data_IF_596492219216
#
_entry.id   IF_596492219216
#
_cell.length_a   1.000
_cell.length_b   1.000
_cell.length_c   1.000
_cell.angle_alpha   90.00
_cell.angle_beta   90.00
_cell.angle_gamma   90.00
#
_symmetry.space_group_name_H-M   'P 1'
#
loop_
_entity.id
_entity.type
_entity.pdbx_description
1 polymer ?
#
# COMPACT_ATOMS: atom_id res chain seq x y z
N UNK A 1 27.53 -34.87 28.10
CA UNK A 1 27.56 -33.39 27.55
C UNK A 1 28.03 -32.87 26.68
N UNK A 2 26.79 -32.65 25.72
CA UNK A 2 26.98 -31.54 24.61
C UNK A 2 25.84 -31.15 24.01
N UNK A 3 25.09 -30.92 24.60
CA UNK A 3 23.51 -30.59 24.38
C UNK A 3 23.72 -28.51 24.59
N UNK A 4 24.46 -28.05 23.38
CA UNK A 4 24.18 -26.10 23.45
C UNK A 4 24.64 -25.95 22.12
N UNK A 5 23.72 -25.14 20.93
CA UNK A 5 23.69 -24.82 20.00
C UNK A 5 23.23 -24.98 18.69
N UNK A 6 22.22 -26.12 18.56
CA UNK A 6 21.88 -25.38 17.19
C UNK A 6 20.87 -24.54 17.21
N UNK A 7 21.21 -23.14 16.84
CA UNK A 7 20.78 -22.07 17.06
C UNK A 7 19.66 -22.25 15.77
N UNK A 8 18.07 -22.79 16.03
CA UNK A 8 17.50 -22.87 14.95
C UNK A 8 17.06 -21.31 13.68
N UNK A 9 17.68 -21.43 13.11
CA UNK A 9 18.11 -19.85 12.27
C UNK A 9 16.31 -19.96 11.78
N UNK A 10 15.75 -18.79 12.36
CA UNK A 10 14.43 -18.34 12.71
C UNK A 10 13.79 -18.18 10.76
N UNK A 11 12.94 -19.14 10.33
CA UNK A 11 13.00 -18.92 8.88
C UNK A 11 12.18 -17.70 8.51
N UNK A 12 13.05 -17.20 7.43
CA UNK A 12 12.93 -15.51 6.82
C UNK A 12 11.19 -15.88 6.39
N UNK A 13 10.28 -14.63 6.77
CA UNK A 13 9.16 -14.84 7.47
C UNK A 13 8.59 -13.69 5.97
N UNK A 14 8.62 -14.38 4.62
CA UNK A 14 8.07 -13.76 3.51
C UNK A 14 7.07 -12.86 3.48
N UNK A 15 5.88 -13.28 4.41
CA UNK A 15 4.38 -12.77 4.36
C UNK A 15 4.86 -10.83 5.18
N UNK A 16 5.65 -11.13 6.24
CA UNK A 16 5.94 -10.28 6.71
C UNK A 16 6.51 -9.50 5.91
N UNK A 17 7.72 -9.22 5.50
CA UNK A 17 8.10 -9.02 4.37
C UNK A 17 7.31 -8.33 3.47
N UNK A 18 6.79 -9.10 2.37
CA UNK A 18 5.46 -8.60 1.36
C UNK A 18 5.21 -7.56 1.81
N UNK A 19 4.25 -7.48 3.36
CA UNK A 19 3.46 -6.71 3.99
C UNK A 19 4.27 -4.95 4.02
N UNK A 20 5.35 -5.84 4.86
CA UNK A 20 6.25 -4.33 4.87
C UNK A 20 6.78 -3.24 4.12
N UNK A 21 7.29 -4.12 3.01
CA UNK A 21 6.74 -3.52 1.94
C UNK A 21 5.78 -2.67 1.08
N UNK A 22 5.14 -3.28 0.96
CA UNK A 22 3.61 -2.29 0.79
C UNK A 22 3.18 -1.69 1.67
N UNK A 23 3.45 -1.65 2.56
CA UNK A 23 2.75 -0.19 4.11
C UNK A 23 3.92 0.81 3.75
N UNK A 24 5.44 0.60 3.44
CA UNK A 24 6.54 1.77 2.60
C UNK A 24 5.93 2.05 1.73
N UNK A 25 5.94 1.46 0.16
CA UNK A 25 4.84 1.68 -0.64
C UNK A 25 3.63 2.88 -0.68
N UNK A 26 2.89 2.34 0.11
CA UNK A 26 1.74 3.28 0.09
C UNK A 26 1.71 3.83 1.06
N UNK A 27 2.83 4.28 1.62
CA UNK A 27 3.08 5.32 2.37
C UNK A 27 3.94 6.85 1.57
N UNK A 28 4.65 6.01 0.65
CA UNK A 28 5.79 6.55 -0.12
C UNK A 28 4.86 7.01 -1.08
N UNK A 29 4.06 6.30 -1.84
CA UNK A 29 3.00 7.12 -2.99
C UNK A 29 2.11 8.67 -3.06
N UNK A 30 1.37 8.67 -1.12
CA UNK A 30 0.75 10.04 -1.24
C UNK A 30 1.96 10.78 -1.19
N UNK A 31 3.24 10.26 -0.50
CA UNK A 31 4.03 11.96 -0.06
C UNK A 31 4.86 12.30 -1.31
N UNK A 32 5.24 11.15 -2.37
CA UNK A 32 6.29 11.87 -3.45
C UNK A 32 5.04 12.24 -4.56
N UNK A 33 3.67 11.56 -4.42
CA UNK A 33 2.70 12.37 -4.97
C UNK A 33 2.22 13.81 -5.16
N UNK A 34 2.44 14.37 -3.77
CA UNK A 34 2.13 15.41 -3.09
C UNK A 34 3.09 16.81 -3.73
N UNK A 35 4.47 15.90 -3.73
CA UNK A 35 5.88 16.61 -4.00
C UNK A 35 5.64 16.67 -5.34
N UNK A 36 5.34 15.90 -6.26
CA UNK A 36 5.03 15.96 -8.11
C UNK A 36 4.11 17.08 -7.94
N UNK A 37 3.22 16.90 -7.21
CA UNK A 37 1.91 18.02 -7.34
C UNK A 37 2.24 19.28 -6.98
N UNK A 38 3.52 19.52 -6.44
CA UNK A 38 3.99 20.75 -6.03
C UNK A 38 4.63 21.78 -7.36
N UNK A 39 5.46 20.72 -7.66
CA UNK A 39 6.34 20.97 -8.92
C UNK A 39 5.79 20.85 -9.68
N UNK A 40 4.48 20.70 -10.08
CA UNK A 40 3.83 20.38 -10.98
C UNK A 40 4.09 21.55 -12.61
N UNK A 41 3.51 22.67 -11.77
CA UNK A 41 3.51 24.07 -12.94
C UNK A 41 4.94 24.31 -13.76
N UNK A 42 5.62 23.72 -12.63
CA UNK A 42 7.46 24.10 -13.27
C UNK A 42 7.48 23.44 -14.35
N UNK A 43 8.71 24.10 -15.15
CA UNK A 43 9.53 23.62 -15.94
C UNK A 43 10.09 22.23 -15.49
N UNK A 44 10.47 21.32 -16.09
CA UNK A 44 11.50 20.10 -15.79
C UNK A 44 12.76 20.23 -15.35
N UNK A 45 12.32 20.51 -14.31
CA UNK A 45 13.64 20.42 -12.75
C UNK A 45 14.35 19.07 -12.89
N UNK A 46 15.44 19.38 -12.01
CA UNK A 46 16.13 18.03 -11.94
C UNK A 46 15.14 17.47 -10.44
N UNK A 47 14.95 18.29 -9.38
CA UNK A 47 13.84 18.07 -8.27
C UNK A 47 12.09 17.47 -8.76
N UNK A 48 11.74 18.14 -9.56
CA UNK A 48 10.80 17.19 -10.24
C UNK A 48 11.19 15.60 -10.81
N UNK A 49 12.03 15.74 -11.51
CA UNK A 49 12.10 14.23 -11.94
C UNK A 49 12.88 13.71 -11.00
N UNK A 50 13.13 14.26 -9.99
CA UNK A 50 13.81 12.72 -8.70
C UNK A 50 12.38 12.48 -8.33
N UNK A 51 11.66 13.35 -7.77
CA UNK A 51 10.33 13.41 -7.24
C UNK A 51 8.81 12.55 -8.33
N UNK A 52 9.45 12.55 -9.50
CA UNK A 52 8.28 11.62 -10.67
C UNK A 52 9.01 10.29 -10.40
N UNK A 53 10.27 10.53 -10.33
CA UNK A 53 10.80 8.72 -10.65
C UNK A 53 11.12 7.82 -9.47
N UNK A 54 11.10 8.37 -8.19
CA UNK A 54 10.93 8.39 -7.13
C UNK A 54 9.33 7.46 -7.10
N UNK A 55 8.05 8.25 -7.46
CA UNK A 55 7.14 7.86 -7.63
C UNK A 55 6.54 6.79 -8.25
N UNK A 56 7.27 6.83 -8.88
CA UNK A 56 7.22 5.57 -10.25
C UNK A 56 8.10 4.34 -9.90
N UNK A 57 8.96 4.37 -9.28
CA UNK A 57 9.53 3.25 -8.72
C UNK A 57 8.45 2.82 -7.28
N UNK A 58 7.93 3.61 -6.18
CA UNK A 58 7.48 3.31 -5.67
C UNK A 58 6.00 2.52 -5.53
N UNK A 59 5.46 3.05 -6.96
CA UNK A 59 4.15 2.63 -7.95
C UNK A 59 4.45 1.08 -8.16
N UNK A 60 5.83 0.70 -8.85
CA UNK A 60 6.39 -0.52 -9.35
C UNK A 60 6.42 -1.58 -8.52
N UNK A 61 6.94 -0.95 -6.80
CA UNK A 61 7.02 -2.28 -5.84
C UNK A 61 5.97 -2.16 -5.36
N UNK A 62 4.96 -1.17 -5.19
CA UNK A 62 3.68 -1.36 -4.28
C UNK A 62 3.07 -2.68 -5.42
N UNK A 63 2.75 -2.35 -6.93
CA UNK A 63 2.20 -3.40 -7.67
C UNK A 63 3.00 -4.59 -6.95
N UNK A 64 3.84 -4.91 -7.38
CA UNK A 64 4.99 -6.32 -7.12
C UNK A 64 4.67 -6.63 -6.03
N UNK A 65 4.49 -6.08 -4.73
CA UNK A 65 4.34 -6.21 -3.55
C UNK A 65 3.17 -6.59 -3.18
N UNK A 66 1.67 -6.32 -4.22
CA UNK A 66 0.38 -6.39 -3.92
C UNK A 66 0.09 -7.64 -4.86
N UNK A 67 0.49 -7.72 -5.86
CA UNK A 67 0.73 -9.37 -6.36
C UNK A 67 1.64 -10.41 -5.59
N UNK A 68 2.18 -10.31 -5.02
CA UNK A 68 3.10 -11.31 -4.45
C UNK A 68 1.80 -11.21 -3.20
N UNK A 69 1.53 -10.13 -2.02
CA UNK A 69 0.49 -10.40 -1.03
C UNK A 69 -0.51 -11.52 -1.56
N UNK A 70 -0.88 -10.49 -2.50
CA UNK A 70 -2.53 -11.89 -3.09
C UNK A 70 -1.97 -13.79 -3.06
N UNK A 71 -1.21 -13.43 -3.97
CA UNK A 71 -0.52 -14.62 -4.27
C UNK A 71 -0.18 -15.72 -3.11
N UNK A 72 0.76 -14.87 -1.91
CA UNK A 72 0.84 -15.66 -0.59
C UNK A 72 -0.31 -15.59 0.37
N UNK A 73 -1.20 -15.08 0.30
CA UNK A 73 -2.47 -15.05 1.22
C UNK A 73 -3.80 -15.51 0.59
N UNK A 74 -3.82 -15.83 -0.76
CA UNK A 74 -4.47 -16.49 -1.76
C UNK A 74 -5.91 -17.21 -0.96
N UNK A 75 -5.22 -18.02 0.04
CA UNK A 75 -6.00 -19.38 0.72
C UNK A 75 -6.70 -18.70 1.17
N UNK A 76 -6.73 -17.60 1.91
CA UNK A 76 -7.45 -16.34 3.16
C UNK A 76 -8.69 -15.50 1.99
N UNK A 77 -7.97 -15.07 1.04
CA UNK A 77 -8.60 -14.75 0.08
C UNK A 77 -9.97 -15.05 -0.35
N UNK A 78 -9.44 -16.68 -1.07
CA UNK A 78 -10.20 -17.29 -1.46
C UNK A 78 -11.53 -17.77 -0.51
N UNK A 79 -11.03 -18.22 0.65
CA UNK A 79 -12.49 -18.19 1.78
C UNK A 79 -12.96 -16.82 2.26
N UNK A 80 -12.50 -15.90 2.07
CA UNK A 80 -13.77 -14.54 2.30
C UNK A 80 -14.17 -14.89 1.38
N UNK A 81 -14.36 -14.72 0.00
CA UNK A 81 -14.52 -14.39 -1.26
C UNK A 81 -15.75 -15.57 -0.87
N UNK A 82 -15.62 -17.23 -0.96
CA UNK A 82 -17.08 -18.06 -0.89
C UNK A 82 -17.70 -17.61 -0.02
N UNK A 83 -17.28 -16.79 1.19
CA UNK A 83 -17.96 -16.22 2.04
C UNK A 83 -19.03 -14.79 2.29
N UNK A 84 -18.58 -14.49 0.96
CA UNK A 84 -19.01 -12.90 0.40
C UNK A 84 -20.47 -13.19 0.33
N UNK A 85 -20.79 -13.99 -0.29
CA UNK A 85 -22.48 -14.12 -0.86
C UNK A 85 -22.87 -14.46 0.91
N UNK A 86 -22.63 -14.37 2.00
CA UNK A 86 -23.35 -14.45 2.70
C UNK A 86 -23.09 -13.41 4.02
N UNK A 87 -21.86 -12.60 3.74
CA UNK A 87 -21.25 -11.32 4.51
C UNK A 87 -22.47 -10.40 4.09
N UNK A 88 -23.31 -9.80 4.83
CA UNK A 88 -24.08 -8.43 4.62
C UNK A 88 -23.04 -7.31 5.31
N UNK A 89 -22.66 -6.13 4.30
CA UNK A 89 -21.93 -5.41 4.42
C UNK A 89 -22.74 -4.67 5.85
N UNK A 90 -22.16 -4.80 6.65
CA UNK A 90 -21.98 -4.13 8.60
C UNK A 90 -22.40 -2.13 7.90
N UNK A 91 -23.25 -1.97 8.51
CA UNK A 91 -23.71 -0.50 8.91
C UNK A 91 -22.34 0.25 8.45
N UNK A 92 -21.49 -0.33 9.90
CA UNK A 92 -20.13 -0.09 10.45
C UNK A 92 -19.38 0.00 9.42
N UNK A 93 -19.20 -0.97 8.63
CA UNK A 93 -18.14 -0.99 6.80
C UNK A 93 -18.74 0.19 5.94
N UNK A 94 -19.98 0.22 6.19
CA UNK A 94 -20.57 1.34 4.93
C UNK A 94 -20.14 2.42 5.60
N UNK A 95 -20.81 3.03 6.81
CA UNK A 95 -20.39 3.82 7.06
C UNK A 95 -18.85 4.64 7.48
N UNK A 96 -17.66 3.60 7.36
CA UNK A 96 -16.39 3.19 7.36
C UNK A 96 -15.99 4.07 5.79
N UNK A 97 -16.04 3.17 4.92
CA UNK A 97 -16.29 3.22 3.24
C UNK A 97 -16.68 4.35 3.21
N UNK A 98 -17.57 5.25 3.73
CA UNK A 98 -18.22 6.74 3.40
C UNK A 98 -17.30 7.96 3.91
N UNK A 99 -16.70 7.85 5.19
CA UNK A 99 -15.46 8.14 5.66
C UNK A 99 -14.66 8.43 4.98
N UNK A 100 -14.27 7.11 4.44
CA UNK A 100 -12.97 6.97 3.50
C UNK A 100 -12.57 8.03 2.32
N UNK A 101 -14.39 7.59 1.48
CA UNK A 101 -14.34 8.69 0.35
C UNK A 101 -14.28 10.16 0.71
N UNK A 102 -15.49 10.23 1.74
CA UNK A 102 -15.53 11.39 1.97
C UNK A 102 -13.87 12.51 2.08
N UNK A 103 -13.12 12.10 2.90
CA UNK A 103 -12.02 12.24 2.96
C UNK A 103 -11.27 12.19 1.72
N UNK A 104 -11.30 11.28 1.02
CA UNK A 104 -10.65 11.22 -0.30
C UNK A 104 -11.20 12.37 -1.11
N UNK A 105 -12.40 12.46 -1.21
CA UNK A 105 -13.16 13.53 -2.10
C UNK A 105 -12.66 14.91 -1.62
N UNK A 106 -12.49 15.16 -0.06
CA UNK A 106 -11.88 16.33 0.38
C UNK A 106 -10.62 16.90 0.14
N UNK A 107 -9.56 15.53 0.19
CA UNK A 107 -8.06 15.77 -0.26
C UNK A 107 -8.08 16.46 -1.80
N UNK A 108 -8.83 15.38 -2.55
CA UNK A 108 -8.72 15.75 -3.67
C UNK A 108 -9.50 16.99 -4.91
N UNK A 109 -10.20 17.36 -3.89
CA UNK A 109 -11.19 18.56 -3.84
C UNK A 109 -10.21 19.87 -3.48
N UNK A 110 -9.32 19.78 -2.42
CA UNK A 110 -8.17 20.56 -2.27
C UNK A 110 -6.67 20.72 -3.21
N UNK A 111 -7.05 19.57 -4.11
CA UNK A 111 -5.91 19.36 -5.47
C UNK A 111 -6.54 20.24 -6.71
N UNK A 112 -7.41 20.41 -6.31
CA UNK A 112 -8.13 21.00 -7.68
C UNK A 112 -8.96 22.43 -7.75
N UNK A 113 -9.00 22.76 -6.10
CA UNK A 113 -9.29 23.99 -6.02
C UNK A 113 -8.14 25.36 -5.62
N UNK A 114 -6.75 24.46 -5.03
CA UNK A 114 -5.52 25.29 -4.87
C UNK A 114 -4.82 25.56 -6.23
#
# INVERSE_FOLDING_TARGET
MNNEKIKAAKKFNMRAFISSGMIISVIGLPLSGLMNHYFAFDNMTIERHEWMSAHNILGLFFTVFLILHIIYNRKLLTGYLRNFSKLFISKEALVASLIVIFFLVLVLSHVYFV
#
